data_IF_085720651173
#
_entry.id   IF_085720651173
#
_cell.length_a   1.000
_cell.length_b   1.000
_cell.length_c   1.000
_cell.angle_alpha   90.00
_cell.angle_beta   90.00
_cell.angle_gamma   90.00
#
_symmetry.space_group_name_H-M   'P 1'
#
loop_
_entity.id
_entity.type
_entity.pdbx_description
1 polymer ?
#
# COMPACT_ATOMS: atom_id res chain seq x y z
N UNK A 1 -56.11 -31.01 -53.80
CA UNK A 1 -55.21 -29.74 -54.10
C UNK A 1 -54.48 -30.30 -52.52
N UNK A 2 -53.19 -30.20 -52.41
CA UNK A 2 -52.90 -30.09 -51.05
C UNK A 2 -51.63 -29.06 -50.73
N UNK A 3 -51.93 -27.99 -49.69
CA UNK A 3 -50.92 -27.09 -49.79
C UNK A 3 -50.04 -27.31 -48.90
N UNK A 4 -48.90 -27.47 -48.90
CA UNK A 4 -47.72 -27.83 -48.20
C UNK A 4 -47.14 -26.19 -47.82
N UNK A 5 -47.31 -25.92 -46.49
CA UNK A 5 -46.76 -24.64 -46.14
C UNK A 5 -45.22 -24.79 -45.77
N UNK A 6 -43.95 -24.38 -46.10
CA UNK A 6 -42.85 -24.51 -45.70
C UNK A 6 -42.85 -23.60 -44.37
N UNK A 7 -42.20 -24.55 -43.18
CA UNK A 7 -41.74 -24.88 -41.88
C UNK A 7 -40.16 -23.54 -42.07
N UNK A 8 -40.13 -22.22 -41.19
CA UNK A 8 -39.46 -21.43 -41.24
C UNK A 8 -38.42 -21.95 -39.92
N UNK A 9 -37.70 -22.41 -39.77
CA UNK A 9 -36.82 -22.88 -38.93
C UNK A 9 -36.10 -21.54 -38.47
N UNK A 10 -36.18 -20.82 -36.92
CA UNK A 10 -35.44 -19.78 -36.51
C UNK A 10 -34.68 -20.30 -36.03
N UNK A 11 -32.95 -19.88 -36.56
CA UNK A 11 -31.74 -20.11 -35.69
C UNK A 11 -31.70 -19.19 -34.67
N UNK A 12 -32.18 -19.46 -33.23
CA UNK A 12 -31.32 -18.49 -32.41
C UNK A 12 -30.19 -18.97 -31.95
N UNK A 13 -29.28 -17.54 -32.62
CA UNK A 13 -28.15 -17.68 -32.67
C UNK A 13 -27.54 -17.58 -31.19
N UNK A 14 -27.59 -17.99 -30.11
CA UNK A 14 -26.88 -17.82 -28.82
C UNK A 14 -25.49 -17.00 -29.03
N UNK A 15 -25.31 -15.94 -28.31
CA UNK A 15 -23.98 -15.40 -28.24
C UNK A 15 -23.86 -15.09 -26.78
N UNK A 16 -22.50 -16.06 -27.14
CA UNK A 16 -21.41 -16.39 -25.50
C UNK A 16 -20.79 -15.31 -25.60
N UNK A 17 -21.15 -13.76 -24.76
CA UNK A 17 -20.44 -13.09 -24.37
C UNK A 17 -19.62 -13.51 -23.63
N UNK A 18 -17.91 -13.45 -24.05
CA UNK A 18 -16.73 -13.70 -23.32
C UNK A 18 -16.52 -12.61 -22.84
N UNK A 19 -17.34 -12.38 -21.32
CA UNK A 19 -16.25 -11.41 -20.50
C UNK A 19 -15.00 -11.86 -20.35
N UNK A 20 -13.82 -11.22 -20.95
CA UNK A 20 -12.78 -11.68 -20.71
C UNK A 20 -12.65 -10.96 -18.96
N UNK A 21 -11.53 -11.80 -18.39
CA UNK A 21 -11.82 -11.22 -16.61
C UNK A 21 -10.75 -10.30 -16.81
N UNK A 22 -11.39 -9.19 -16.47
CA UNK A 22 -10.35 -7.38 -16.12
C UNK A 22 -9.22 -8.43 -15.13
N UNK A 23 -7.93 -8.60 -15.42
CA UNK A 23 -6.60 -9.11 -15.08
C UNK A 23 -6.92 -7.85 -13.85
N UNK A 24 -6.77 -8.26 -12.90
CA UNK A 24 -6.53 -7.08 -11.66
C UNK A 24 -5.04 -6.84 -11.16
N UNK A 25 -4.85 -5.77 -11.28
CA UNK A 25 -3.25 -5.88 -10.59
C UNK A 25 -3.17 -6.09 -9.80
N UNK A 26 -1.98 -7.26 -9.57
CA UNK A 26 -1.04 -7.89 -8.69
C UNK A 26 -0.76 -6.90 -7.64
N UNK A 27 -0.92 -7.39 -6.38
CA UNK A 27 -0.06 -6.39 -4.75
C UNK A 27 1.15 -5.88 -5.79
N UNK A 28 1.84 -6.82 -6.03
CA UNK A 28 3.33 -6.67 -6.51
C UNK A 28 3.33 -5.58 -7.30
N UNK A 29 2.47 -5.77 -8.63
CA UNK A 29 2.64 -4.65 -9.36
C UNK A 29 2.42 -3.09 -8.97
N UNK A 30 1.13 -3.20 -8.27
CA UNK A 30 0.71 -1.84 -7.46
C UNK A 30 1.55 -1.19 -7.29
N UNK A 31 2.14 -1.95 -6.05
CA UNK A 31 2.96 -1.60 -4.90
C UNK A 31 4.75 -1.16 -6.01
N UNK A 32 4.77 -1.74 -6.89
CA UNK A 32 5.84 -1.08 -7.50
C UNK A 32 5.60 -0.05 -8.56
N UNK A 33 4.45 0.08 -8.97
CA UNK A 33 4.24 1.11 -9.86
C UNK A 33 4.19 2.34 -8.80
N UNK A 34 3.73 1.91 -7.56
CA UNK A 34 3.69 3.32 -5.99
C UNK A 34 4.86 4.02 -5.81
N UNK A 35 5.99 3.29 -5.78
CA UNK A 35 7.47 3.66 -5.45
C UNK A 35 7.97 4.17 -6.42
N UNK A 36 7.99 3.27 -8.16
CA UNK A 36 8.40 4.15 -8.60
C UNK A 36 7.94 5.49 -9.11
N UNK A 37 7.01 6.20 -8.07
CA UNK A 37 6.61 7.41 -8.12
C UNK A 37 7.34 7.77 -7.38
N UNK A 38 7.66 7.60 -5.80
CA UNK A 38 8.59 7.98 -5.09
C UNK A 38 9.94 8.64 -5.69
N UNK A 39 10.70 7.52 -6.47
CA UNK A 39 11.93 7.56 -6.89
C UNK A 39 12.17 9.20 -7.56
N UNK A 40 11.51 9.52 -8.57
CA UNK A 40 11.98 10.52 -9.07
C UNK A 40 11.98 11.58 -8.14
N UNK A 41 11.00 11.64 -7.19
CA UNK A 41 10.74 12.84 -6.02
C UNK A 41 12.21 12.78 -5.29
N UNK A 42 12.45 11.63 -4.72
CA UNK A 42 13.89 11.65 -4.41
C UNK A 42 15.49 12.03 -5.04
N UNK A 43 14.91 11.70 -6.23
CA UNK A 43 16.03 11.74 -7.10
C UNK A 43 15.92 13.54 -7.56
N UNK A 44 15.08 14.42 -7.71
CA UNK A 44 14.73 15.54 -8.75
C UNK A 44 15.60 16.53 -7.83
N UNK A 45 16.57 17.06 -8.66
CA UNK A 45 17.71 17.91 -8.00
C UNK A 45 17.02 19.69 -7.55
N UNK A 46 16.06 20.12 -8.44
CA UNK A 46 15.15 21.02 -7.77
C UNK A 46 14.45 21.17 -6.44
N UNK A 47 14.20 19.74 -6.03
CA UNK A 47 13.98 19.78 -4.58
C UNK A 47 14.71 19.64 -3.96
N UNK A 48 16.40 19.23 -4.31
CA UNK A 48 17.35 18.76 -3.05
C UNK A 48 17.49 20.21 -2.45
N UNK A 49 18.02 19.95 -0.88
CA UNK A 49 18.83 21.20 -0.49
C UNK A 49 17.45 21.56 0.69
N UNK A 50 17.85 21.82 1.37
CA UNK A 50 17.25 22.90 2.95
C UNK A 50 16.20 23.43 2.06
N UNK A 51 16.09 24.46 1.73
CA UNK A 51 15.25 25.26 1.42
C UNK A 51 13.48 24.75 0.74
N UNK A 52 14.15 23.45 0.50
CA UNK A 52 12.76 22.59 -0.83
C UNK A 52 12.35 21.29 0.10
N UNK A 53 13.00 21.26 1.18
CA UNK A 53 12.58 20.39 2.16
C UNK A 53 10.87 19.98 2.49
N UNK A 54 10.52 21.12 2.55
CA UNK A 54 9.35 21.35 2.93
C UNK A 54 8.32 20.52 1.36
N UNK A 55 8.85 21.29 0.71
CA UNK A 55 8.01 20.84 -0.90
C UNK A 55 8.39 19.73 -0.80
N UNK A 56 9.61 18.99 -0.98
CA UNK A 56 9.77 17.78 -1.05
C UNK A 56 9.11 16.42 -0.10
N UNK A 57 8.90 16.89 1.02
CA UNK A 57 8.08 16.24 1.60
C UNK A 57 6.62 16.27 1.61
N UNK A 58 6.31 17.39 1.39
CA UNK A 58 4.68 17.30 0.98
C UNK A 58 4.43 16.35 -0.83
N UNK A 59 4.98 16.61 -1.48
CA UNK A 59 5.31 15.51 -2.64
C UNK A 59 5.38 14.20 -1.92
N UNK A 60 6.42 13.81 -1.50
CA UNK A 60 6.42 12.09 -0.91
C UNK A 60 4.66 11.61 -0.17
N UNK A 61 4.68 12.74 0.54
CA UNK A 61 3.04 12.67 1.43
C UNK A 61 2.16 12.62 0.64
N UNK A 62 1.98 13.27 -0.62
CA UNK A 62 0.92 12.49 -1.30
C UNK A 62 0.84 11.33 -1.87
N UNK A 63 2.04 11.02 -2.43
CA UNK A 63 2.42 9.61 -2.87
C UNK A 63 2.30 8.71 -1.26
N UNK A 64 2.63 8.67 -0.56
CA UNK A 64 2.28 8.04 0.74
C UNK A 64 1.31 7.89 0.78
N UNK A 65 -0.16 8.95 0.90
CA UNK A 65 -1.38 8.81 1.09
C UNK A 65 -2.05 7.83 0.11
N UNK A 66 -1.95 7.59 -1.09
CA UNK A 66 -2.26 6.76 -2.20
C UNK A 66 -1.88 5.20 -1.97
N UNK A 67 -0.48 5.21 -1.44
CA UNK A 67 0.05 3.88 -1.30
C UNK A 67 -0.04 3.34 0.19
N UNK A 68 -0.92 3.84 1.34
CA UNK A 68 -1.00 3.52 2.89
C UNK A 68 -2.22 3.56 3.19
N UNK A 69 -2.80 2.51 4.29
CA UNK A 69 -3.97 2.58 4.74
C UNK A 69 -3.71 3.15 5.85
N UNK A 70 -3.22 4.51 6.34
CA UNK A 70 -3.32 4.83 7.69
C UNK A 70 -4.44 4.53 8.65
N UNK A 71 -5.74 4.80 8.25
CA UNK A 71 -6.62 4.13 9.01
C UNK A 71 -6.61 2.30 9.57
N UNK A 72 -6.12 1.89 8.92
CA UNK A 72 -5.69 0.29 9.05
C UNK A 72 -4.84 0.25 10.01
N UNK A 73 -3.75 1.30 9.43
CA UNK A 73 -2.11 1.15 10.58
C UNK A 73 -2.30 1.31 11.67
N UNK A 74 -3.76 2.90 11.81
CA UNK A 74 -4.10 2.95 12.94
C UNK A 74 -4.75 2.26 13.92
N UNK A 75 -5.55 1.42 13.32
CA UNK A 75 -6.64 0.50 13.92
C UNK A 75 -5.20 -0.58 14.56
N UNK A 76 -4.09 -1.10 14.08
CA UNK A 76 -3.02 -2.49 14.41
C UNK A 76 -2.48 -1.66 15.70
N UNK A 77 -1.78 -0.33 15.16
CA UNK A 77 -1.03 0.41 16.93
C UNK A 77 -2.30 0.67 17.43
N UNK A 78 -3.10 1.02 17.67
CA UNK A 78 -4.52 1.29 18.73
C UNK A 78 -4.59 -0.93 19.28
N UNK A 79 -4.93 -1.26 18.63
CA UNK A 79 -5.39 -2.87 18.94
C UNK A 79 -6.84 -2.90 19.68
N UNK A 80 -6.44 -2.91 20.88
CA UNK A 80 -7.61 -3.28 21.58
C UNK A 80 -8.59 -1.67 22.20
N UNK A 81 -7.96 -0.75 21.84
CA UNK A 81 -8.47 0.26 22.61
C UNK A 81 -8.65 1.10 21.24
N UNK A 82 -8.84 0.76 19.77
CA UNK A 82 -9.19 1.17 18.56
C UNK A 82 -11.13 1.47 19.22
N UNK A 83 -11.74 -0.18 19.46
CA UNK A 83 -13.23 -0.12 19.15
C UNK A 83 -13.89 1.00 20.86
N UNK A 84 -12.89 1.37 21.28
CA UNK A 84 -13.51 2.57 22.62
C UNK A 84 -13.03 3.99 22.44
N UNK A 85 -12.74 3.99 20.77
CA UNK A 85 -12.61 5.62 20.43
C UNK A 85 -13.44 5.99 19.69
N UNK A 86 -14.23 6.95 18.99
CA UNK A 86 -15.10 7.75 18.55
C UNK A 86 -13.96 7.48 17.26
N UNK A 87 -15.47 7.64 15.93
CA UNK A 87 -14.80 7.98 14.58
C UNK A 87 -14.13 9.19 14.56
N UNK A 88 -14.15 10.20 15.08
CA UNK A 88 -13.44 11.71 15.08
C UNK A 88 -12.17 11.24 15.79
N UNK A 89 -11.98 10.64 17.00
CA UNK A 89 -10.42 10.35 17.85
C UNK A 89 -9.78 8.93 16.52
N UNK A 90 -10.56 8.26 15.96
CA UNK A 90 -9.70 7.27 15.33
C UNK A 90 -9.34 8.29 13.67
N UNK A 91 -10.10 8.67 13.09
CA UNK A 91 -9.27 9.82 12.01
C UNK A 91 -8.27 10.92 12.34
N UNK A 92 -8.73 11.38 13.97
CA UNK A 92 -7.29 12.42 14.51
C UNK A 92 -6.10 11.67 14.36
N UNK A 93 -5.86 10.52 15.25
CA UNK A 93 -4.80 9.36 15.34
C UNK A 93 -4.35 8.77 14.15
N UNK A 94 -5.28 8.50 12.80
CA UNK A 94 -4.50 8.17 11.81
C UNK A 94 -3.95 8.94 11.10
N UNK A 95 -4.75 10.18 11.19
CA UNK A 95 -3.44 11.78 10.55
C UNK A 95 -2.66 11.64 11.43
N UNK A 96 -2.29 11.75 12.69
CA UNK A 96 -1.34 11.81 13.19
C UNK A 96 -0.22 10.74 13.42
N UNK A 97 -0.67 9.46 13.30
CA UNK A 97 0.16 8.72 12.99
C UNK A 97 0.74 8.57 11.38
N UNK A 98 0.49 9.49 10.40
CA UNK A 98 0.96 9.26 9.51
C UNK A 98 2.08 10.21 9.25
N UNK A 99 1.79 11.75 10.28
CA UNK A 99 2.64 12.44 10.55
C UNK A 99 4.03 12.36 11.16
N UNK A 100 3.82 11.03 12.15
CA UNK A 100 5.09 10.79 12.78
C UNK A 100 5.75 9.50 12.15
N UNK A 101 4.84 9.15 11.10
CA UNK A 101 6.01 8.27 10.42
C UNK A 101 6.54 9.08 9.26
N UNK A 102 6.46 10.17 8.94
CA UNK A 102 6.65 11.05 7.60
C UNK A 102 7.91 11.51 8.53
N UNK A 103 7.98 11.94 9.90
CA UNK A 103 8.93 11.89 10.87
C UNK A 103 10.02 11.16 11.03
N UNK A 104 9.75 10.10 11.47
CA UNK A 104 10.49 8.93 11.55
C UNK A 104 11.48 8.67 10.36
N UNK A 105 10.79 8.62 9.30
CA UNK A 105 11.80 7.81 7.99
C UNK A 105 12.34 9.58 7.10
N UNK A 106 11.84 10.58 7.47
CA UNK A 106 11.88 12.00 6.34
C UNK A 106 13.47 11.17 6.61
N UNK A 107 14.79 11.52 7.58
CA UNK A 107 15.97 11.33 7.34
C UNK A 107 16.62 10.13 6.52
N UNK A 108 16.02 9.27 6.35
CA UNK A 108 16.48 8.01 5.41
C UNK A 108 16.02 8.56 4.09
N UNK A 109 14.51 8.68 4.14
CA UNK A 109 14.04 9.41 2.70
C UNK A 109 15.36 9.98 2.21
N UNK A 110 15.69 10.86 3.02
CA UNK A 110 17.04 12.45 2.63
C UNK A 110 18.17 11.37 2.38
N UNK A 111 18.84 10.45 3.01
CA UNK A 111 19.74 9.77 2.48
C UNK A 111 19.49 8.78 1.03
N UNK A 112 18.63 8.68 0.48
CA UNK A 112 18.42 7.30 -0.35
C UNK A 112 19.27 7.73 -1.32
N UNK A 113 20.08 7.25 -1.61
CA UNK A 113 21.25 6.94 -2.47
C UNK A 113 21.41 6.20 -3.91
N UNK A 114 19.84 5.58 -4.23
CA UNK A 114 20.16 5.03 -5.66
C UNK A 114 19.91 3.32 -5.11
N UNK A 115 19.48 2.97 -4.02
CA UNK A 115 19.20 1.77 -3.69
C UNK A 115 18.65 0.93 -4.51
N UNK A 116 18.45 -0.49 -4.16
CA UNK A 116 17.19 -0.73 -5.76
C UNK A 116 16.75 -1.60 -4.36
N UNK A 117 15.26 -1.52 -4.93
CA UNK A 117 14.42 -2.81 -4.17
C UNK A 117 13.83 -3.96 -5.43
N UNK A 118 14.31 -5.16 -4.97
CA UNK A 118 14.12 -6.75 -5.34
C UNK A 118 13.12 -7.09 -4.95
N UNK A 119 11.76 -7.45 -5.64
CA UNK A 119 10.28 -8.18 -5.46
C UNK A 119 11.13 -9.27 -5.55
N UNK A 120 10.81 -10.21 -4.39
CA UNK A 120 11.05 -11.63 -4.54
C UNK A 120 10.14 -12.42 -3.94
N UNK A 121 8.87 -12.20 -3.72
CA UNK A 121 7.65 -12.56 -3.80
C UNK A 121 6.85 -12.38 -3.52
N UNK A 122 5.01 -12.97 -3.30
CA UNK A 122 3.76 -12.46 -3.35
C UNK A 122 3.17 -13.78 -2.68
N UNK A 123 2.48 -13.22 -1.67
CA UNK A 123 1.15 -13.94 -1.14
C UNK A 123 -0.15 -13.75 -0.83
N UNK A 124 -0.87 -14.16 -1.73
CA UNK A 124 -2.28 -13.72 -1.51
C UNK A 124 -3.24 -14.47 -0.57
N UNK A 125 -3.85 -13.63 0.06
CA UNK A 125 -5.10 -14.82 1.05
C UNK A 125 -6.37 -13.69 1.34
N UNK A 126 -7.34 -14.03 0.23
CA UNK A 126 -8.02 -13.23 -0.13
C UNK A 126 -7.92 -11.62 -0.05
N UNK A 127 -8.46 -11.03 0.79
CA UNK A 127 -8.79 -9.18 0.83
C UNK A 127 -7.13 -8.95 1.67
N UNK A 128 -6.37 -9.80 2.10
CA UNK A 128 -4.81 -9.55 2.45
C UNK A 128 -4.12 -10.07 1.58
N UNK A 129 -2.71 -9.57 1.64
CA UNK A 129 -1.48 -10.10 0.57
C UNK A 129 -0.08 -9.35 1.58
N UNK A 130 0.69 -10.19 0.82
CA UNK A 130 1.87 -9.88 1.51
C UNK A 130 2.94 -9.78 0.12
N UNK A 131 3.70 -8.59 0.26
CA UNK A 131 4.43 -8.32 -0.56
C UNK A 131 6.28 -8.57 -0.18
N UNK A 132 6.50 -9.48 -0.95
CA UNK A 132 8.52 -9.58 -0.03
C UNK A 132 9.67 -9.22 -0.95
N UNK A 133 10.20 -8.33 -0.38
CA UNK A 133 10.89 -7.46 -1.07
C UNK A 133 12.72 -7.66 -0.42
N UNK A 134 13.47 -6.68 -0.90
CA UNK A 134 14.42 -6.70 -0.58
C UNK A 134 15.10 -5.40 -0.97
N UNK A 135 15.47 -4.15 0.06
CA UNK A 135 16.34 -3.06 -0.42
C UNK A 135 18.24 -3.49 -0.52
N UNK A 136 18.29 -3.47 -1.59
CA UNK A 136 19.85 -4.12 -2.01
C UNK A 136 20.92 -2.49 -1.82
N UNK A 137 21.47 -1.80 -0.88
CA UNK A 137 22.49 -0.89 -0.88
C UNK A 137 23.39 -1.03 -1.91
N UNK A 138 23.94 0.21 -2.14
CA UNK A 138 25.69 0.39 -3.02
C UNK A 138 26.54 -0.77 -2.83
N UNK A 139 26.60 -1.01 -1.80
CA UNK A 139 27.59 -1.79 -0.61
C UNK A 139 27.14 -3.54 -0.94
N UNK A 140 25.84 -3.91 -1.92
CA UNK A 140 25.52 -4.69 -1.39
C UNK A 140 24.81 -5.56 -0.53
N UNK A 141 24.82 -4.74 0.44
CA UNK A 141 23.85 -5.40 1.82
C UNK A 141 22.26 -5.40 1.51
N UNK A 142 21.55 -6.43 1.53
CA UNK A 142 20.32 -7.12 1.69
C UNK A 142 19.84 -6.84 3.01
N UNK A 143 18.35 -5.57 2.97
CA UNK A 143 17.38 -5.70 4.08
C UNK A 143 16.29 -6.39 3.23
N UNK A 144 16.02 -7.40 4.39
CA UNK A 144 14.57 -7.70 4.11
C UNK A 144 13.18 -6.65 4.39
N UNK A 145 12.65 -6.32 3.34
CA UNK A 145 11.33 -5.53 3.66
C UNK A 145 9.92 -6.03 3.15
N UNK A 146 8.97 -6.24 3.84
CA UNK A 146 7.69 -7.07 3.59
C UNK A 146 7.11 -5.82 3.42
N UNK A 147 6.05 -5.97 2.94
CA UNK A 147 5.08 -4.77 2.95
C UNK A 147 3.49 -5.58 3.01
N UNK A 148 2.79 -5.32 3.93
CA UNK A 148 1.74 -6.25 4.30
C UNK A 148 0.46 -5.56 3.90
N UNK A 149 -0.59 -5.85 2.42
CA UNK A 149 -1.18 -4.89 1.82
C UNK A 149 -2.54 -5.66 2.47
N UNK A 150 -3.65 -4.48 2.30
CA UNK A 150 -5.25 -4.81 1.62
C UNK A 150 -5.87 -4.39 0.64
N UNK A 151 -7.11 -4.95 0.17
CA UNK A 151 -7.53 -4.75 -0.68
C UNK A 151 -8.62 -3.61 -0.21
N UNK A 152 -8.74 -2.91 -1.08
CA UNK A 152 -9.96 -1.56 -1.04
C UNK A 152 -10.41 -1.12 -2.40
N UNK A 153 -11.49 -1.83 -2.53
CA UNK A 153 -11.74 -1.82 -4.14
C UNK A 153 -11.28 -2.59 -4.70
N UNK A 154 -10.41 -1.74 -6.37
CA UNK A 154 -9.66 -2.23 -7.00
C UNK A 154 -8.32 -2.06 -6.31
N UNK A 155 -7.91 -1.60 -5.38
CA UNK A 155 -6.77 -1.23 -4.97
C UNK A 155 -6.37 -2.31 -3.70
N UNK A 156 -4.88 -2.23 -3.87
CA UNK A 156 -4.31 -2.45 -2.37
C UNK A 156 -3.62 -1.69 -1.68
N UNK A 157 -3.87 -1.64 -0.72
CA UNK A 157 -2.99 -0.60 0.35
C UNK A 157 -1.85 -1.18 1.33
N UNK A 158 -1.25 -0.80 1.58
CA UNK A 158 -0.10 -0.91 2.56
C UNK A 158 -0.47 -0.63 3.93
N UNK A 159 -0.48 -1.67 5.05
CA UNK A 159 -1.26 -1.04 6.03
C UNK A 159 -0.36 -1.45 7.37
N UNK A 160 1.03 -2.35 7.01
CA UNK A 160 2.16 -2.42 7.79
C UNK A 160 3.10 -3.06 6.91
N UNK A 161 4.74 -2.47 7.45
CA UNK A 161 5.83 -2.95 6.68
C UNK A 161 6.61 -3.69 7.99
N UNK A 162 7.21 -4.86 7.38
CA UNK A 162 8.28 -5.46 8.57
C UNK A 162 9.41 -5.47 7.76
N UNK A 163 10.63 -4.84 8.92
CA UNK A 163 11.69 -4.82 8.39
C UNK A 163 12.42 -5.63 9.53
N UNK A 164 13.30 -6.44 8.41
CA UNK A 164 14.09 -7.91 8.84
C UNK A 164 12.82 -8.82 9.81
N UNK A 165 11.70 -9.01 9.36
CA UNK A 165 10.62 -9.71 10.18
C UNK A 165 9.74 -8.94 11.22
N UNK A 166 10.25 -7.36 11.81
CA UNK A 166 9.56 -6.98 12.58
C UNK A 166 8.75 -5.95 12.10
N UNK A 167 7.91 -6.23 12.51
CA UNK A 167 6.27 -5.36 12.18
C UNK A 167 6.44 -3.73 12.73
N UNK A 168 6.43 -2.98 11.90
CA UNK A 168 6.69 -1.49 12.28
C UNK A 168 5.31 -1.15 13.06
N UNK A 169 4.11 -1.54 12.74
CA UNK A 169 2.93 -1.47 13.39
C UNK A 169 2.90 -1.91 14.91
N UNK A 170 2.98 -2.95 14.97
CA UNK A 170 3.41 -3.73 16.13
C UNK A 170 4.48 -3.39 17.22
N UNK A 171 5.35 -2.67 16.66
CA UNK A 171 6.45 -1.94 17.62
C UNK A 171 5.35 -0.53 17.94
N UNK A 172 5.06 0.15 17.27
CA UNK A 172 4.29 1.45 18.03
C UNK A 172 3.10 0.96 18.81
N UNK A 173 2.91 -0.55 18.25
CA UNK A 173 1.41 -0.71 19.43
C UNK A 173 2.30 -1.22 20.73
N UNK A 174 3.05 -1.92 20.52
CA UNK A 174 3.55 -2.01 22.06
C UNK A 174 4.22 -0.61 22.80
N UNK A 175 4.32 0.87 21.94
CA UNK A 175 4.77 2.06 22.74
C UNK A 175 3.18 2.63 23.38
N UNK A 176 2.32 2.97 22.28
CA UNK A 176 1.25 3.26 22.38
C UNK A 176 0.48 2.71 23.76
N UNK A 177 0.29 1.13 23.63
CA UNK A 177 -0.41 0.71 24.74
C UNK A 177 0.46 0.74 26.09
N UNK A 178 1.48 0.99 26.18
CA UNK A 178 2.65 1.40 26.93
C UNK A 178 2.13 2.79 27.85
N UNK A 179 2.10 3.71 26.68
CA UNK A 179 1.50 5.48 27.75
C UNK A 179 0.35 5.15 27.65
N UNK A 180 -0.80 4.49 27.02
CA UNK A 180 -2.15 4.21 27.53
C UNK A 180 -2.38 3.86 28.60
N UNK A 181 -1.99 2.77 29.48
CA UNK A 181 -1.81 1.98 30.37
C UNK A 181 -0.89 2.94 31.63
N UNK A 182 -0.26 3.86 31.27
CA UNK A 182 -0.16 4.64 32.29
C UNK A 182 -0.57 6.39 32.64
N UNK A 183 -1.45 6.74 31.75
CA UNK A 183 -2.20 8.11 31.41
C UNK A 183 -3.32 7.77 32.20
#
# INVERSE_FOLDING_TARGET
>A
MIRVLPRALALAGLIVLFVAPAWAVTPTEQLKGSIEKILPILDEPSLKGDAKTKERRAAIRAVANEIFDFTESARLCLGPHWDRRTDQERQEFARLLGDLLERAFAARLEQYGGERIAYTGEAVDGNLATVKTKIITKAGVELPVDYQVLRRGDRWLVYDVLIEGVSLMGNYRAQFNKIIQTS
#
